data_IF_382838751311
#
_entry.id   IF_382838751311
#
_cell.length_a   1.000
_cell.length_b   1.000
_cell.length_c   1.000
_cell.angle_alpha   90.00
_cell.angle_beta   90.00
_cell.angle_gamma   90.00
#
_symmetry.space_group_name_H-M   'P 1'
#
loop_
_entity.id
_entity.type
_entity.pdbx_description
1 polymer ?
#
# COMPACT_ATOMS: atom_id res chain seq x y z
N UNK A 1 -25.82 -13.31 18.00
CA UNK A 1 -24.45 -11.84 18.36
C UNK A 1 -23.47 -12.29 18.90
N UNK A 2 -23.47 -13.11 20.19
CA UNK A 2 -21.84 -13.96 20.19
C UNK A 2 -20.92 -14.60 19.80
N UNK A 3 -21.92 -15.22 18.37
CA UNK A 3 -21.28 -16.05 17.64
C UNK A 3 -20.36 -14.96 16.48
N UNK A 4 -21.16 -14.07 16.26
CA UNK A 4 -20.81 -12.93 15.05
C UNK A 4 -19.67 -12.54 15.80
N UNK A 5 -19.58 -12.08 16.99
CA UNK A 5 -18.31 -11.59 17.94
C UNK A 5 -17.34 -12.34 17.97
N UNK A 6 -17.28 -13.43 17.94
CA UNK A 6 -16.24 -14.58 18.15
C UNK A 6 -15.59 -15.14 16.84
N UNK A 7 -16.75 -15.10 15.34
CA UNK A 7 -16.30 -14.95 14.53
C UNK A 7 -15.56 -13.73 13.43
N UNK A 8 -15.48 -12.40 14.46
CA UNK A 8 -14.61 -11.33 13.93
C UNK A 8 -12.84 -11.50 14.56
N UNK A 9 -13.35 -12.21 16.03
CA UNK A 9 -12.35 -12.37 16.91
C UNK A 9 -11.37 -13.20 16.09
N UNK A 10 -11.72 -14.41 15.70
CA UNK A 10 -11.29 -15.15 14.83
C UNK A 10 -10.54 -15.08 13.36
N UNK A 11 -11.17 -14.16 13.01
CA UNK A 11 -10.95 -13.28 11.60
C UNK A 11 -9.37 -12.63 12.18
N UNK A 12 -8.96 -12.17 12.98
CA UNK A 12 -8.59 -11.03 13.03
C UNK A 12 -7.18 -11.20 13.85
N UNK A 13 -7.58 -12.52 14.63
CA UNK A 13 -6.34 -12.81 15.43
C UNK A 13 -5.63 -13.39 14.88
N UNK A 14 -4.41 -12.87 14.90
CA UNK A 14 -2.88 -12.59 13.99
C UNK A 14 -2.62 -13.96 15.11
N UNK A 15 -0.76 -14.25 15.02
CA UNK A 15 -0.29 -15.38 15.37
C UNK A 15 0.78 -14.03 16.20
N UNK A 16 1.08 -14.72 17.72
CA UNK A 16 2.48 -13.65 18.08
C UNK A 16 3.59 -13.21 17.22
N UNK A 17 3.86 -14.72 16.26
CA UNK A 17 4.45 -14.09 15.49
C UNK A 17 4.58 -13.57 13.84
N UNK A 18 3.11 -13.60 13.60
CA UNK A 18 2.45 -12.37 12.43
C UNK A 18 2.10 -11.06 13.13
N UNK A 19 2.03 -10.81 14.07
CA UNK A 19 1.38 -9.78 14.74
C UNK A 19 3.17 -9.16 15.03
N UNK A 20 4.31 -9.51 15.40
CA UNK A 20 6.00 -8.78 15.53
C UNK A 20 5.84 -8.75 13.97
N UNK A 21 5.64 -9.46 12.73
CA UNK A 21 6.05 -8.92 11.70
C UNK A 21 5.15 -7.70 11.43
N UNK A 22 4.25 -7.90 11.16
CA UNK A 22 3.74 -6.54 11.03
C UNK A 22 4.44 -5.21 11.31
N UNK A 23 4.30 -5.49 12.99
CA UNK A 23 5.06 -4.47 13.78
C UNK A 23 6.11 -3.77 13.16
N UNK A 24 6.92 -5.13 12.76
CA UNK A 24 8.45 -4.42 12.33
C UNK A 24 8.60 -4.09 10.62
N UNK A 25 7.11 -4.88 10.43
CA UNK A 25 7.25 -3.79 8.82
C UNK A 25 6.80 -2.90 9.04
N UNK A 26 5.91 -2.15 9.70
CA UNK A 26 5.63 -0.61 10.22
C UNK A 26 6.09 0.06 10.97
N UNK A 27 7.51 -0.64 11.68
CA UNK A 27 8.25 0.38 12.40
C UNK A 27 9.50 0.29 11.75
N UNK A 28 9.89 -0.53 10.70
CA UNK A 28 11.64 -0.14 10.10
C UNK A 28 11.75 -1.02 8.92
N UNK A 29 11.15 -1.97 8.74
CA UNK A 29 11.19 -3.30 7.66
C UNK A 29 10.54 -2.60 6.35
N UNK A 30 9.63 -2.18 6.15
CA UNK A 30 8.57 -1.73 5.12
C UNK A 30 9.89 -1.04 3.97
N UNK A 31 10.96 -0.04 4.00
CA UNK A 31 11.44 0.54 3.31
C UNK A 31 12.08 -0.43 2.20
N UNK A 32 12.66 -1.51 2.99
CA UNK A 32 14.05 -2.66 2.50
C UNK A 32 13.07 -3.57 1.31
N UNK A 33 11.95 -3.94 2.62
CA UNK A 33 11.11 -5.28 1.92
C UNK A 33 10.27 -4.56 0.47
N UNK A 34 10.09 -3.18 0.38
CA UNK A 34 8.60 -2.84 -1.05
C UNK A 34 10.31 -2.78 -1.54
N UNK A 35 11.24 -2.50 -1.36
CA UNK A 35 12.23 -2.76 -2.39
C UNK A 35 12.91 -3.68 -3.29
N UNK A 36 13.05 -4.48 -2.50
CA UNK A 36 13.50 -5.95 -2.86
C UNK A 36 12.34 -6.35 -3.83
N UNK A 37 10.39 -6.07 -3.22
CA UNK A 37 10.07 -6.46 -3.98
C UNK A 37 9.15 -5.71 -5.14
N UNK A 38 9.56 -4.64 -5.56
CA UNK A 38 9.64 -3.90 -6.71
C UNK A 38 10.58 -4.42 -7.84
N UNK A 39 11.81 -4.72 -7.21
CA UNK A 39 13.31 -5.53 -8.16
C UNK A 39 13.02 -6.96 -8.24
N UNK A 40 12.24 -7.69 -7.45
CA UNK A 40 12.03 -8.91 -7.46
C UNK A 40 10.82 -9.60 -7.75
N UNK A 41 10.30 -9.87 -9.30
CA UNK A 41 8.51 -10.38 -9.07
C UNK A 41 8.49 -11.47 -8.66
N UNK A 42 9.23 -12.33 -8.53
CA UNK A 42 8.98 -13.68 -7.64
C UNK A 42 9.54 -13.53 -6.47
N UNK A 43 9.16 -14.26 -5.25
CA UNK A 43 9.69 -14.39 -4.03
C UNK A 43 10.53 -15.47 -4.12
N UNK A 44 10.34 -16.30 -5.15
CA UNK A 44 11.49 -17.56 -5.26
C UNK A 44 13.25 -16.64 -5.07
N UNK A 45 13.18 -15.49 -5.86
CA UNK A 45 14.33 -14.32 -6.27
C UNK A 45 15.07 -13.93 -4.64
N UNK A 46 14.14 -13.55 -3.73
CA UNK A 46 14.15 -13.42 -2.85
C UNK A 46 15.88 -14.11 -1.51
N UNK A 47 16.57 -13.36 -0.91
CA UNK A 47 17.01 -14.27 0.43
C UNK A 47 15.99 -15.03 1.11
N UNK A 48 16.63 -16.09 1.66
CA UNK A 48 15.55 -16.87 2.73
C UNK A 48 15.07 -16.31 3.68
N UNK A 49 16.08 -15.18 4.15
CA UNK A 49 15.08 -14.58 5.24
C UNK A 49 13.99 -13.74 4.87
N UNK A 50 13.97 -12.67 4.07
CA UNK A 50 13.20 -12.11 3.46
C UNK A 50 12.07 -12.74 2.71
N UNK A 51 12.56 -13.71 2.29
CA UNK A 51 11.28 -14.77 1.99
C UNK A 51 10.19 -15.34 2.70
N UNK A 52 10.83 -15.33 4.00
CA UNK A 52 10.03 -15.99 5.06
C UNK A 52 9.80 -14.72 5.80
N UNK A 53 9.96 -13.86 5.82
CA UNK A 53 9.55 -12.04 6.45
C UNK A 53 7.87 -11.78 5.63
N UNK A 54 8.20 -12.06 4.28
CA UNK A 54 7.24 -11.80 2.82
C UNK A 54 5.99 -12.79 3.32
N UNK A 55 5.78 -14.11 3.19
CA UNK A 55 5.42 -15.42 3.79
C UNK A 55 4.25 -14.79 4.83
N UNK A 56 5.03 -14.67 5.76
CA UNK A 56 4.60 -14.30 7.18
C UNK A 56 3.63 -13.04 6.98
N UNK A 57 4.06 -11.67 6.83
CA UNK A 57 3.39 -10.66 6.37
C UNK A 57 2.46 -10.76 5.73
N UNK A 58 2.67 -11.32 4.23
CA UNK A 58 0.96 -12.19 3.60
C UNK A 58 -0.01 -12.91 4.20
N UNK A 59 0.70 -13.68 5.49
CA UNK A 59 -0.05 -13.99 6.08
C UNK A 59 -0.77 -13.42 6.97
N UNK A 60 -0.16 -12.48 8.03
CA UNK A 60 -0.99 -11.54 8.76
C UNK A 60 -1.78 -10.71 8.00
N UNK A 61 -1.37 -9.96 6.37
CA UNK A 61 -2.22 -8.81 6.63
C UNK A 61 -3.22 -9.93 5.63
N UNK A 62 -3.55 -11.43 5.33
CA UNK A 62 -4.87 -11.62 5.14
C UNK A 62 -6.11 -11.97 5.87
N UNK A 63 -5.22 -12.09 7.36
CA UNK A 63 -6.68 -11.74 8.58
C UNK A 63 -6.84 -10.51 8.86
N UNK A 64 -6.34 -9.38 8.40
CA UNK A 64 -6.61 -7.96 8.66
C UNK A 64 -7.95 -7.78 7.77
N UNK A 65 -8.94 -6.83 8.85
CA UNK A 65 -10.26 -6.79 8.28
C UNK A 65 -9.80 -5.87 6.56
N UNK A 66 -11.20 -5.78 5.87
CA UNK A 66 -11.08 -4.86 4.58
C UNK A 66 -11.48 -3.85 5.09
N UNK A 67 -10.57 -2.46 4.13
CA UNK A 67 -11.27 -1.56 4.06
C UNK A 67 -12.10 -1.36 3.41
N UNK A 68 -13.41 -0.41 3.46
CA UNK A 68 -14.44 -0.33 2.66
C UNK A 68 -14.26 1.35 2.37
N UNK A 69 -14.08 2.17 1.55
CA UNK A 69 -13.95 3.46 1.72
C UNK A 69 -12.56 4.24 0.54
N UNK A 70 -12.64 5.50 0.90
CA UNK A 70 -11.73 5.83 -0.29
C UNK A 70 -10.16 6.23 0.40
N UNK A 71 -9.67 5.84 -0.36
CA UNK A 71 -7.99 6.10 -0.20
C UNK A 71 -7.01 7.13 -0.50
N UNK A 72 -5.76 7.60 0.07
CA UNK A 72 -5.11 8.70 -0.95
C UNK A 72 -3.75 7.99 0.14
N UNK A 73 -2.82 8.20 -0.71
CA UNK A 73 -1.47 7.96 -1.13
C UNK A 73 -0.62 9.33 -1.71
N UNK A 74 0.47 10.39 -1.37
CA UNK A 74 1.20 11.42 -1.67
C UNK A 74 2.43 10.61 -1.89
N UNK A 75 2.96 11.49 -2.85
CA UNK A 75 4.62 11.18 -3.30
C UNK A 75 5.20 12.22 -3.48
N UNK A 76 5.93 12.58 -2.96
CA UNK A 76 7.18 13.90 -3.00
C UNK A 76 8.53 13.34 -3.28
N UNK A 77 9.03 14.43 -4.60
CA UNK A 77 10.50 14.12 -5.11
C UNK A 77 11.03 15.60 -4.98
N UNK A 78 10.46 16.40 -3.99
CA UNK A 78 11.33 18.12 -4.22
C UNK A 78 12.39 17.87 -3.12
N UNK A 79 12.72 16.67 -2.58
CA UNK A 79 14.24 16.66 -1.71
C UNK A 79 15.09 16.50 -2.78
N UNK A 80 14.77 15.81 -4.05
CA UNK A 80 15.79 15.38 -5.29
C UNK A 80 16.05 16.36 -6.13
N UNK A 81 17.42 16.68 -6.22
CA UNK A 81 17.55 17.85 -7.62
C UNK A 81 17.20 16.89 -8.83
N UNK A 82 16.68 16.09 -9.22
CA UNK A 82 16.53 15.22 -10.44
C UNK A 82 14.85 15.11 -10.75
N UNK A 83 14.21 16.19 -9.58
CA UNK A 83 12.76 15.96 -9.28
C UNK A 83 11.68 15.86 -10.35
N UNK A 84 12.17 16.39 -11.24
CA UNK A 84 11.11 16.43 -12.39
C UNK A 84 11.94 15.12 -13.55
N UNK A 85 12.40 14.59 -13.55
CA UNK A 85 13.03 13.39 -14.26
C UNK A 85 11.72 11.69 -13.55
N UNK A 86 12.45 12.20 -12.32
CA UNK A 86 11.11 11.05 -11.28
C UNK A 86 9.90 11.64 -11.48
N UNK A 87 9.50 12.56 -11.66
CA UNK A 87 8.29 12.93 -11.94
C UNK A 87 7.52 12.18 -13.20
N UNK A 88 8.36 12.56 -13.91
CA UNK A 88 7.81 11.87 -15.57
C UNK A 88 8.18 10.64 -15.67
N UNK A 89 9.15 9.97 -15.07
CA UNK A 89 9.37 8.55 -14.66
C UNK A 89 7.97 7.92 -13.84
N UNK A 90 8.17 8.19 -12.80
CA UNK A 90 6.93 7.78 -12.08
C UNK A 90 5.51 8.23 -12.79
N UNK A 91 5.22 8.71 -13.78
CA UNK A 91 3.73 9.18 -14.37
C UNK A 91 4.03 8.11 -15.71
N UNK A 92 4.60 7.54 -16.20
CA UNK A 92 4.91 7.01 -17.24
C UNK A 92 3.98 5.73 -16.97
N UNK A 93 4.86 5.48 -15.90
CA UNK A 93 3.90 3.84 -15.29
C UNK A 93 2.08 4.03 -15.13
N UNK A 94 1.73 5.26 -15.20
CA UNK A 94 -0.19 5.17 -15.06
C UNK A 94 -0.48 5.90 -15.76
N UNK A 95 -1.02 4.96 -17.15
CA UNK A 95 -1.71 5.23 -18.16
C UNK A 95 -3.39 5.24 -18.02
N UNK A 96 -4.08 6.68 -18.71
CA UNK A 96 -5.54 5.83 -18.39
C UNK A 96 -6.00 4.79 -19.39
N UNK A 97 -7.04 4.39 -18.65
CA UNK A 97 -7.80 3.20 -19.12
C UNK A 97 -6.87 1.97 -19.37
N UNK A 98 -5.64 2.00 -18.68
CA UNK A 98 -4.82 0.70 -18.64
C UNK A 98 -4.65 0.14 -16.87
N UNK A 99 -3.92 -0.88 -16.71
CA UNK A 99 -3.85 -1.57 -15.31
C UNK A 99 -2.42 -0.97 -15.19
N UNK A 100 -2.62 -0.80 -14.03
CA UNK A 100 -0.91 -1.21 -13.03
C UNK A 100 -1.32 -1.97 -12.08
N UNK A 101 -0.10 -2.77 -12.08
CA UNK A 101 0.25 -3.56 -11.00
C UNK A 101 1.28 -3.12 -9.85
N UNK A 102 1.15 -2.85 -8.53
CA UNK A 102 1.78 -2.29 -7.50
C UNK A 102 2.61 -4.28 -6.84
N UNK A 103 3.91 -4.21 -7.23
CA UNK A 103 4.34 -5.44 -6.63
C UNK A 103 4.50 -5.94 -5.54
N UNK A 104 4.86 -4.71 -4.73
CA UNK A 104 4.91 -4.39 -3.33
C UNK A 104 4.05 -3.90 -2.88
N UNK A 105 4.09 -4.11 -1.46
CA UNK A 105 3.08 -4.06 -0.49
C UNK A 105 2.73 -2.40 -0.72
N UNK A 106 1.55 -1.64 -0.53
CA UNK A 106 1.08 -0.12 -1.09
C UNK A 106 0.41 0.28 0.15
N UNK A 107 0.64 1.61 0.83
CA UNK A 107 0.83 1.89 1.92
C UNK A 107 0.01 2.99 1.50
N UNK A 108 -1.42 3.13 2.01
CA UNK A 108 -2.63 4.35 1.77
C UNK A 108 -2.98 4.89 2.86
N UNK A 109 -3.88 6.15 3.00
CA UNK A 109 -4.42 6.34 4.50
C UNK A 109 -5.72 6.90 4.18
N UNK A 110 -6.76 6.40 5.16
CA UNK A 110 -7.90 6.63 5.28
C UNK A 110 -8.50 8.18 5.15
N UNK A 111 -8.02 9.43 5.49
CA UNK A 111 -7.59 11.00 5.35
C UNK A 111 -6.75 11.76 4.60
N UNK A 112 -6.46 12.68 4.51
CA UNK A 112 -5.56 13.55 4.38
C UNK A 112 -4.81 13.16 3.85
N UNK A 113 -4.12 12.84 2.75
CA UNK A 113 -2.31 12.70 2.44
C UNK A 113 -1.99 14.00 3.54
N UNK A 114 -0.38 13.16 3.75
CA UNK A 114 0.63 14.18 4.80
C UNK A 114 0.76 15.31 3.97
N UNK A 115 0.74 15.57 2.76
CA UNK A 115 1.40 17.09 2.10
C UNK A 115 0.38 17.55 1.39
N UNK A 116 -0.78 17.82 1.43
CA UNK A 116 -1.28 18.48 0.31
C UNK A 116 -1.10 18.86 -0.97
N UNK A 117 0.54 19.71 -0.79
CA UNK A 117 1.71 20.25 -1.57
C UNK A 117 2.58 19.53 -2.75
N UNK A 118 1.98 18.39 -1.77
CA UNK A 118 2.78 17.10 -2.94
C UNK A 118 3.03 16.71 -4.20
N UNK A 119 4.12 16.63 -4.77
CA UNK A 119 4.22 16.64 -6.42
C UNK A 119 3.24 15.83 -7.03
N UNK A 120 2.77 14.61 -6.19
CA UNK A 120 1.66 13.56 -6.55
C UNK A 120 0.81 13.12 -5.65
N UNK A 121 -0.60 13.05 -5.86
CA UNK A 121 -1.25 12.39 -5.01
C UNK A 121 -2.45 11.68 -6.02
N UNK A 122 -2.37 10.27 -5.06
CA UNK A 122 -3.05 9.34 -5.59
C UNK A 122 -4.32 8.76 -4.85
N UNK A 123 -5.26 8.32 -5.23
CA UNK A 123 -6.49 8.50 -4.75
C UNK A 123 -7.39 7.18 -5.09
N UNK A 124 -7.12 6.29 -4.65
CA UNK A 124 -8.45 4.97 -4.69
C UNK A 124 -9.59 5.30 -4.30
N UNK A 125 -10.35 5.41 -5.61
CA UNK A 125 -11.74 5.56 -4.99
C UNK A 125 -12.48 3.90 -4.82
N UNK A 126 -13.64 3.78 -3.55
CA UNK A 126 -14.17 2.70 -3.28
C UNK A 126 -13.34 1.81 -2.95
N UNK A 127 -12.48 1.88 -2.08
CA UNK A 127 -11.88 0.59 -1.64
C UNK A 127 -12.05 -0.72 -1.43
N UNK A 128 -12.15 -1.91 -1.30
CA UNK A 128 -12.49 -2.76 -0.78
C UNK A 128 -11.56 -3.82 -0.64
N UNK A 129 -10.25 -3.86 -0.77
CA UNK A 129 -9.21 -4.73 -1.08
C UNK A 129 -8.06 -4.70 -0.10
N UNK A 130 -7.98 -3.44 -0.13
CA UNK A 130 -6.71 -2.89 1.20
C UNK A 130 -7.12 -2.91 2.62
N UNK A 131 -6.31 -3.04 3.33
CA UNK A 131 -6.22 -4.02 4.70
C UNK A 131 -6.24 -3.11 5.74
N UNK A 132 -6.94 -2.95 6.38
CA UNK A 132 -7.06 -2.28 7.49
C UNK A 132 -6.11 -2.29 8.67
N UNK A 133 -5.26 -2.13 8.95
CA UNK A 133 -3.54 -1.90 9.97
C UNK A 133 -3.71 -1.09 10.87
N UNK A 134 -4.97 0.05 11.21
CA UNK A 134 -4.75 0.85 11.86
C UNK A 134 -4.71 0.70 13.17
N UNK A 135 -5.15 -0.45 13.47
CA UNK A 135 -5.00 -1.39 15.13
C UNK A 135 -3.22 -1.77 15.53
N UNK A 136 -2.74 -1.59 14.81
CA UNK A 136 -1.35 -2.12 14.41
C UNK A 136 -0.57 -0.93 14.75
N UNK A 137 0.16 -1.03 16.00
CA UNK A 137 1.35 -0.21 16.20
C UNK A 137 0.99 1.77 16.18
N UNK A 138 1.63 2.06 15.50
CA UNK A 138 1.55 3.64 15.42
C UNK A 138 0.85 3.81 13.74
N UNK A 139 0.45 4.89 13.70
CA UNK A 139 -0.72 5.66 12.37
C UNK A 139 -2.10 4.81 12.31
N UNK A 140 -3.23 5.28 12.99
CA UNK A 140 -4.17 4.79 13.12
C UNK A 140 -5.18 4.81 11.85
N UNK A 141 -4.17 5.62 10.58
CA UNK A 141 -4.68 6.24 9.23
C UNK A 141 -4.57 4.97 8.27
N UNK A 142 -4.22 3.67 8.90
CA UNK A 142 -2.64 3.26 7.73
C UNK A 142 -3.96 2.29 7.12
N UNK A 143 -4.22 1.95 5.79
CA UNK A 143 -4.48 0.83 5.05
C UNK A 143 -3.32 0.44 4.15
N UNK A 144 -3.58 -1.05 4.62
CA UNK A 144 -2.43 -1.49 3.65
C UNK A 144 -2.53 -2.55 2.59
N UNK A 145 -1.83 -2.29 0.66
CA UNK A 145 -2.53 -3.15 0.22
C UNK A 145 -1.82 -4.50 0.33
N UNK A 146 -2.12 -5.59 -0.28
CA UNK A 146 -1.43 -6.61 -0.43
C UNK A 146 -0.58 -6.70 -1.34
N UNK A 147 0.36 -7.53 -1.60
CA UNK A 147 1.26 -7.24 -2.96
C UNK A 147 0.83 -7.64 -3.99
N UNK A 148 1.17 -7.62 -5.22
CA UNK A 148 0.11 -7.21 -6.85
C UNK A 148 -0.82 -7.07 -7.03
N UNK A 149 -1.39 -5.84 -5.87
CA UNK A 149 -2.57 -5.67 -6.27
C UNK A 149 -2.90 -4.58 -7.13
N UNK A 150 -3.72 -4.74 -8.43
CA UNK A 150 -3.59 -4.62 -9.17
C UNK A 150 -5.27 -3.29 -9.32
N UNK A 151 -4.74 -2.33 -10.64
CA UNK A 151 -5.92 -0.98 -9.93
C UNK A 151 -6.08 -1.01 -12.13
N UNK A 152 -7.16 0.04 -11.96
CA UNK A 152 -7.48 0.75 -13.54
C UNK A 152 -7.26 2.30 -13.17
N UNK A 153 -6.00 3.27 -13.75
CA UNK A 153 -5.95 3.90 -14.02
C UNK A 153 -7.37 4.58 -14.87
N UNK A 154 -7.73 5.38 -13.64
CA UNK A 154 -9.55 6.45 -14.48
C UNK A 154 -9.07 7.15 -14.96
N UNK A 155 -7.84 7.92 -14.16
CA UNK A 155 -7.98 9.38 -14.99
C UNK A 155 -6.79 10.03 -14.07
N UNK A 156 -5.36 10.64 -15.25
CA UNK A 156 -4.72 11.83 -14.48
C UNK A 156 -4.70 12.97 -14.78
N UNK A 157 -4.73 13.75 -13.99
CA UNK A 157 -4.62 15.53 -14.18
C UNK A 157 -3.08 15.80 -13.82
N UNK A 158 -2.50 16.96 -14.67
CA UNK A 158 -1.96 17.99 -14.50
C UNK A 158 -2.02 19.25 -14.36
N UNK A 159 -2.07 19.73 -13.10
CA UNK A 159 -2.55 20.92 -12.42
C UNK A 159 -1.15 22.05 -11.94
N UNK A 160 -0.86 22.87 -12.39
CA UNK A 160 -0.03 23.52 -12.65
C UNK A 160 1.48 22.94 -11.70
N UNK A 161 1.93 21.58 -12.58
CA UNK A 161 3.11 20.72 -12.19
C UNK A 161 2.66 20.13 -10.89
N UNK A 162 1.74 20.28 -10.91
CA UNK A 162 1.24 19.10 -10.02
C UNK A 162 0.29 17.73 -10.69
N UNK A 163 0.15 16.40 -10.05
CA UNK A 163 -0.06 15.51 -10.37
C UNK A 163 -1.22 14.78 -10.03
N UNK A 164 -2.56 14.78 -10.41
CA UNK A 164 -3.69 13.95 -9.55
C UNK A 164 -3.72 12.19 -10.54
N UNK A 165 -3.59 11.06 -9.87
CA UNK A 165 -4.00 9.88 -10.17
C UNK A 165 -5.52 9.28 -9.77
N UNK A 166 -6.45 9.10 -10.58
CA UNK A 166 -7.74 8.31 -9.55
C UNK A 166 -7.59 6.58 -9.92
N UNK A 167 -7.24 5.90 -9.34
CA UNK A 167 -7.19 4.47 -9.29
C UNK A 167 -8.86 4.06 -9.26
N UNK A 168 -9.23 2.91 -9.53
CA UNK A 168 -10.09 1.89 -8.99
C UNK A 168 -9.50 0.49 -9.04
N UNK A 169 -9.99 0.04 -7.88
CA UNK A 169 -9.43 -1.43 -8.01
C UNK A 169 -9.75 -2.39 -9.19
N UNK A 170 -9.04 -3.47 -9.36
CA UNK A 170 -9.31 -4.21 -10.60
C UNK A 170 -9.77 -5.60 -9.66
#
# INVERSE_FOLDING_TARGET
>A
ERLKTLGKSDKMQLTKKEKKTLLEYKSSASYRINELLRNHKDTDELPEQERKFVEELDSALSKMPQYEGNLIRTVDFTAFSDKNERIEKFMKEYVENETVTINQYWSMSKERGYNEDADIQIYVQSSKKGRDISSIGLDEKEVLYERKQEFCVVKTVNYNGKYFILLKER
#
